data_IF_871994673214
#
_entry.id   IF_871994673214
#
_cell.length_a   1.000
_cell.length_b   1.000
_cell.length_c   1.000
_cell.angle_alpha   90.00
_cell.angle_beta   90.00
_cell.angle_gamma   90.00
#
_symmetry.space_group_name_H-M   'P 1'
#
loop_
_entity.id
_entity.type
_entity.pdbx_description
1 polymer ?
#
# COMPACT_ATOMS: atom_id res chain seq x y z
N UNK A 1 4.99 17.06 -14.73
CA UNK A 1 4.50 15.76 -14.12
C UNK A 1 3.02 16.11 -13.35
N UNK A 2 1.94 16.01 -13.51
CA UNK A 2 0.70 16.89 -12.93
C UNK A 2 0.26 15.91 -11.85
N UNK A 3 -0.04 17.05 -10.54
CA UNK A 3 -0.67 16.13 -9.19
C UNK A 3 -1.49 15.04 -9.44
N UNK A 4 -2.00 15.15 -10.64
CA UNK A 4 -3.76 13.83 -10.62
C UNK A 4 -2.62 12.69 -11.37
N UNK A 5 -1.10 12.82 -11.80
CA UNK A 5 -1.13 11.27 -11.98
C UNK A 5 -0.31 10.79 -10.84
N UNK A 6 0.03 11.61 -9.76
CA UNK A 6 0.32 11.19 -8.39
C UNK A 6 -0.19 10.55 -7.61
N UNK A 7 -1.53 11.22 -7.87
CA UNK A 7 -2.74 10.73 -7.14
C UNK A 7 -3.41 9.07 -7.86
N UNK A 8 -3.31 9.06 -9.31
CA UNK A 8 -3.84 7.92 -9.71
C UNK A 8 -2.61 7.10 -9.24
N UNK A 9 -1.73 6.80 -8.95
CA UNK A 9 -0.48 5.93 -8.75
C UNK A 9 -0.99 5.76 -6.98
N UNK A 10 -1.24 6.65 -6.16
CA UNK A 10 -1.71 6.54 -4.85
C UNK A 10 -2.51 5.48 -4.92
N UNK A 11 -4.06 6.02 -5.38
CA UNK A 11 -5.22 5.20 -5.30
C UNK A 11 -4.50 3.59 -5.82
N UNK A 12 -3.92 3.36 -6.54
CA UNK A 12 -3.49 2.37 -7.27
C UNK A 12 -2.88 1.52 -6.48
N UNK A 13 -1.65 2.27 -5.52
CA UNK A 13 -1.25 1.72 -4.28
C UNK A 13 -2.08 1.19 -3.45
N UNK A 14 -3.22 1.95 -2.82
CA UNK A 14 -3.83 1.68 -2.28
C UNK A 14 -4.77 0.73 -2.03
N UNK A 15 -5.33 0.51 -3.52
CA UNK A 15 -6.24 -0.90 -4.09
C UNK A 15 -5.15 -1.65 -4.05
N UNK A 16 -4.32 -1.89 -4.78
CA UNK A 16 -3.23 -3.48 -4.31
C UNK A 16 -2.96 -3.49 -3.15
N UNK A 17 -2.78 -3.06 -2.13
CA UNK A 17 -2.43 -3.15 -0.66
C UNK A 17 -3.88 -3.60 0.02
N UNK A 18 -5.21 -3.07 -0.45
CA UNK A 18 -6.28 -3.44 -0.09
C UNK A 18 -6.82 -4.45 -0.23
N UNK A 19 -6.40 -5.03 -1.45
CA UNK A 19 -6.40 -6.05 -2.46
C UNK A 19 -5.88 -7.23 -1.54
N UNK A 20 -4.56 -7.51 -1.04
CA UNK A 20 -3.34 -7.75 -0.37
C UNK A 20 -3.75 -8.63 1.05
N UNK A 21 -4.28 -7.14 1.47
CA UNK A 21 -5.32 -7.51 2.92
C UNK A 21 -6.42 -8.07 3.04
N UNK A 22 -7.23 -7.93 2.52
CA UNK A 22 -8.63 -8.56 1.98
C UNK A 22 -8.50 -10.26 1.68
N UNK A 23 -7.41 -10.58 1.01
CA UNK A 23 -6.99 -11.81 0.85
C UNK A 23 -6.89 -12.25 1.78
N UNK A 24 -5.92 -11.88 3.38
CA UNK A 24 -5.89 -12.64 4.42
C UNK A 24 -7.48 -12.83 5.26
N UNK A 25 -8.52 -12.23 4.75
CA UNK A 25 -9.77 -12.43 5.45
C UNK A 25 -9.79 -14.08 5.68
N UNK A 26 -10.48 -14.76 6.64
CA UNK A 26 -10.51 -15.71 7.01
C UNK A 26 -11.83 -16.17 6.18
N UNK A 27 -12.43 -17.23 6.09
CA UNK A 27 -13.41 -17.89 5.65
C UNK A 27 -14.75 -17.60 6.14
N UNK A 28 -14.61 -17.62 7.65
CA UNK A 28 -15.39 -17.22 8.93
C UNK A 28 -15.84 -15.82 9.20
N UNK A 29 -15.34 -14.74 8.38
CA UNK A 29 -15.99 -13.57 8.43
C UNK A 29 -14.63 -12.44 9.73
N UNK A 30 -13.48 -13.09 9.68
CA UNK A 30 -12.48 -12.14 10.21
C UNK A 30 -11.46 -11.95 9.66
N UNK A 31 -10.36 -11.54 10.22
CA UNK A 31 -8.38 -11.66 9.53
C UNK A 31 -8.10 -13.05 9.97
N UNK A 32 -7.12 -13.85 9.36
CA UNK A 32 -6.42 -14.93 9.94
C UNK A 32 -5.30 -13.99 11.09
N UNK A 33 -5.51 -14.67 11.77
CA UNK A 33 -4.15 -14.47 12.98
C UNK A 33 -2.64 -14.64 12.20
N UNK A 34 -2.00 -13.92 12.92
CA UNK A 34 -0.90 -13.28 12.18
C UNK A 34 0.06 -14.37 12.03
N UNK A 35 0.00 -15.17 13.13
CA UNK A 35 1.05 -17.05 12.77
C UNK A 35 0.11 -17.56 11.67
N UNK A 36 -0.79 -17.61 11.20
CA UNK A 36 -1.42 -18.25 9.62
C UNK A 36 -0.83 -17.50 8.41
N UNK A 37 -0.62 -15.98 8.57
CA UNK A 37 0.15 -15.17 7.35
C UNK A 37 1.56 -15.98 7.25
N UNK A 38 1.65 -16.48 6.01
CA UNK A 38 3.11 -16.96 5.99
C UNK A 38 3.90 -16.26 5.27
N UNK A 39 5.26 -16.12 5.45
CA UNK A 39 6.68 -15.75 4.81
C UNK A 39 6.52 -14.89 3.64
N UNK A 40 5.88 -15.77 2.77
CA UNK A 40 5.68 -15.07 1.31
C UNK A 40 4.57 -13.85 1.46
N UNK A 41 3.48 -14.20 1.80
CA UNK A 41 2.59 -13.49 2.04
C UNK A 41 2.74 -11.91 3.27
N UNK A 42 3.77 -12.40 4.11
CA UNK A 42 4.86 -11.55 4.80
C UNK A 42 5.77 -10.19 3.76
N UNK A 43 5.84 -11.00 2.92
CA UNK A 43 6.99 -10.79 1.88
C UNK A 43 5.90 -9.30 1.06
N UNK A 44 5.00 -9.76 0.22
CA UNK A 44 3.92 -9.25 -0.71
C UNK A 44 3.39 -7.91 0.17
N UNK A 45 3.11 -8.18 1.38
CA UNK A 45 2.19 -7.05 2.47
C UNK A 45 3.46 -5.82 2.17
N UNK A 46 4.51 -6.49 2.86
CA UNK A 46 5.86 -5.70 3.26
C UNK A 46 5.75 -4.82 1.07
N UNK A 47 6.30 -5.46 0.46
CA UNK A 47 6.24 -4.51 -0.88
C UNK A 47 5.40 -3.95 -1.20
N UNK A 48 3.87 -4.26 -1.13
CA UNK A 48 2.84 -3.23 -1.29
C UNK A 48 2.81 -2.06 -0.38
N UNK A 49 3.14 -2.26 0.54
CA UNK A 49 3.08 -1.07 1.59
C UNK A 49 4.37 0.14 1.66
N UNK A 50 5.87 -0.53 1.19
CA UNK A 50 6.55 -0.01 0.80
C UNK A 50 6.13 0.66 -0.98
N UNK A 51 5.27 0.09 -1.46
CA UNK A 51 4.73 0.90 -2.79
C UNK A 51 3.76 1.90 -2.77
N UNK A 52 3.48 1.99 -1.69
CA UNK A 52 2.53 3.13 -1.08
C UNK A 52 3.08 4.33 -0.69
N UNK A 53 4.38 3.58 0.20
CA UNK A 53 4.98 4.28 0.76
C UNK A 53 5.79 5.61 -0.21
N UNK A 54 6.66 4.91 -1.27
CA UNK A 54 7.17 5.85 -1.45
C UNK A 54 6.26 6.62 -2.73
N UNK A 55 4.69 6.37 -2.77
CA UNK A 55 4.36 7.00 -3.76
C UNK A 55 3.81 8.31 -2.88
N UNK A 56 3.21 8.08 -1.71
CA UNK A 56 3.08 9.23 -0.76
C UNK A 56 4.66 10.18 -0.60
N UNK A 57 5.65 9.27 -0.71
CA UNK A 57 6.89 10.17 -0.27
C UNK A 57 6.98 11.56 -1.77
N UNK A 58 6.54 11.36 -2.92
CA UNK A 58 6.36 11.55 -3.81
C UNK A 58 5.47 13.30 -3.77
N UNK A 59 4.08 13.03 -2.81
CA UNK A 59 3.34 14.03 -2.21
C UNK A 59 4.37 15.39 -2.18
N UNK A 60 5.00 15.15 -0.79
CA UNK A 60 5.96 16.16 -0.39
C UNK A 60 6.29 17.21 -1.60
N UNK A 61 7.32 16.37 -2.78
CA UNK A 61 7.73 17.37 -3.92
C UNK A 61 6.95 17.90 -4.82
N UNK A 62 5.78 16.89 -4.97
CA UNK A 62 4.56 17.28 -6.07
C UNK A 62 3.80 18.49 -5.31
N UNK A 63 4.06 18.93 -3.99
CA UNK A 63 2.96 20.18 -3.27
C UNK A 63 4.52 21.19 -2.69
N UNK A 64 5.35 21.19 -3.30
CA UNK A 64 6.71 21.80 -2.93
C UNK A 64 7.41 21.97 -1.44
N UNK A 65 6.89 21.06 -0.95
CA UNK A 65 7.60 20.87 0.69
C UNK A 65 8.74 20.30 0.90
N UNK A 66 8.97 19.85 -0.19
CA UNK A 66 10.38 18.67 0.10
C UNK A 66 11.87 20.09 0.60
N UNK A 67 11.42 21.59 0.89
CA UNK A 67 12.43 22.86 1.28
C UNK A 67 11.97 23.32 2.78
N UNK A 68 10.87 22.52 3.38
CA UNK A 68 11.11 22.64 4.65
C UNK A 68 11.67 22.30 5.81
#
# INVERSE_FOLDING_TARGET
RSAGDLLQKIDAAMADLDTTLDALSSADGGVRPYDQVDKAQRQQIAAKAGALADALNGIDPALGLSGL
#
